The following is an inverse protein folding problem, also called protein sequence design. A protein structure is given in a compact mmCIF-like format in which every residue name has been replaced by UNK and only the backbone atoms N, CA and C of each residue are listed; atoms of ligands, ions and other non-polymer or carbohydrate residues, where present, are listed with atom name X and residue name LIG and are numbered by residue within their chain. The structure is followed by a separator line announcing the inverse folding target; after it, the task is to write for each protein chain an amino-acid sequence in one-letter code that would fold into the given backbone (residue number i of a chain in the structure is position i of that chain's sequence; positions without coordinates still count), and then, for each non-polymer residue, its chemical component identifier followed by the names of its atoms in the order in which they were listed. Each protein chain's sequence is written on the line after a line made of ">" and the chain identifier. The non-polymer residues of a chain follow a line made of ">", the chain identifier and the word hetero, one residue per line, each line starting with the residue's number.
data_IF_840760364054
#
_entry.id   IF_840760364054
#
_cell.length_a   1.000
_cell.length_b   1.000
_cell.length_c   1.000
_cell.angle_alpha   90.00
_cell.angle_beta   90.00
_cell.angle_gamma   90.00
#
_symmetry.space_group_name_H-M   'P 1'
#
loop_
_entity.id
_entity.type
_entity.pdbx_description
1 polymer ?
#
# COMPACT_ATOMS: atom_id res chain seq x y z
N UNK A 1 66.56 5.28 -22.00
CA UNK A 1 67.44 4.75 -23.03
C UNK A 1 67.28 3.19 -22.12
N UNK A 2 66.02 2.40 -22.12
CA UNK A 2 66.32 1.38 -21.82
C UNK A 2 65.48 0.32 -23.02
N UNK A 3 64.21 1.14 -23.58
CA UNK A 3 63.48 -0.23 -24.17
C UNK A 3 63.99 -0.47 -25.73
N UNK A 4 65.30 -0.47 -25.80
CA UNK A 4 65.78 -0.31 -27.33
C UNK A 4 66.33 -1.44 -27.16
N UNK A 5 67.13 -2.11 -26.04
CA UNK A 5 67.70 -3.35 -25.91
C UNK A 5 67.60 -4.83 -25.86
N UNK A 6 66.19 -4.77 -25.73
CA UNK A 6 65.46 -6.20 -25.79
C UNK A 6 65.46 -6.74 -27.01
N UNK A 7 64.90 -6.14 -28.33
CA UNK A 7 64.56 -5.82 -29.71
C UNK A 7 65.73 -7.13 -29.94
N UNK A 8 66.94 -7.14 -30.00
CA UNK A 8 68.34 -7.53 -30.79
C UNK A 8 68.67 -9.14 -30.16
N UNK A 9 67.92 -9.15 -29.16
CA UNK A 9 68.25 -10.52 -28.63
C UNK A 9 67.41 -11.86 -29.22
N UNK A 10 66.35 -11.64 -29.50
CA UNK A 10 65.41 -12.54 -30.05
C UNK A 10 65.49 -12.76 -31.88
N UNK A 11 66.14 -12.11 -32.18
CA UNK A 11 66.94 -12.34 -33.80
C UNK A 11 68.17 -13.50 -34.35
N UNK A 12 68.12 -13.57 -33.65
CA UNK A 12 69.35 -14.98 -33.93
C UNK A 12 68.86 -15.83 -33.37
N UNK A 13 68.04 -16.84 -33.03
CA UNK A 13 67.42 -18.03 -32.47
C UNK A 13 66.69 -18.25 -33.85
N UNK A 14 66.40 -18.40 -35.04
CA UNK A 14 65.38 -18.22 -35.89
C UNK A 14 66.15 -18.34 -37.49
N UNK A 15 66.95 -19.64 -37.30
CA UNK A 15 67.62 -20.04 -38.24
C UNK A 15 68.18 -21.83 -37.65
N UNK A 16 68.01 -22.55 -38.31
CA UNK A 16 68.29 -23.92 -38.43
C UNK A 16 66.73 -24.27 -37.47
N UNK A 17 66.06 -24.53 -38.43
CA UNK A 17 64.91 -25.70 -37.69
C UNK A 17 63.72 -25.63 -39.06
N UNK A 18 64.48 -25.52 -40.38
CA UNK A 18 63.51 -26.11 -41.60
C UNK A 18 63.27 -27.67 -41.68
N UNK A 19 61.94 -28.08 -41.84
CA UNK A 19 61.28 -29.06 -42.42
C UNK A 19 60.78 -29.84 -41.22
N UNK A 20 59.14 -29.22 -40.63
CA UNK A 20 58.31 -30.85 -40.64
C UNK A 20 57.40 -30.27 -40.78
N UNK A 21 56.37 -31.13 -41.59
CA UNK A 21 55.44 -30.80 -42.19
C UNK A 21 54.54 -30.00 -41.42
N UNK A 22 53.54 -29.04 -42.87
CA UNK A 22 52.44 -28.33 -42.58
C UNK A 22 51.45 -29.53 -43.04
N UNK A 23 50.82 -29.79 -41.36
CA UNK A 23 49.63 -30.29 -40.98
C UNK A 23 48.91 -29.23 -39.61
N UNK A 24 48.76 -28.37 -39.51
CA UNK A 24 47.77 -27.84 -38.40
C UNK A 24 46.30 -26.75 -39.06
N UNK A 25 45.41 -27.27 -39.19
CA UNK A 25 44.31 -26.52 -39.50
C UNK A 25 44.32 -25.04 -38.84
N UNK A 26 43.73 -24.01 -39.45
CA UNK A 26 43.81 -22.35 -39.81
C UNK A 26 42.41 -21.97 -38.30
N UNK A 27 42.66 -22.97 -37.65
CA UNK A 27 41.21 -22.15 -36.37
C UNK A 27 41.35 -22.26 -35.12
N UNK A 28 42.05 -20.74 -34.23
CA UNK A 28 41.19 -20.67 -33.45
C UNK A 28 41.00 -20.89 -32.24
N UNK A 29 42.82 -21.75 -31.74
CA UNK A 29 42.58 -22.54 -30.25
C UNK A 29 42.85 -21.28 -29.14
N UNK A 30 43.76 -19.96 -29.57
CA UNK A 30 44.34 -18.89 -28.86
C UNK A 30 42.93 -17.98 -28.65
N UNK A 31 42.23 -17.97 -29.73
CA UNK A 31 40.74 -17.16 -29.55
C UNK A 31 39.55 -17.89 -28.90
N UNK A 32 39.39 -19.43 -28.85
CA UNK A 32 38.86 -20.27 -27.82
C UNK A 32 39.31 -19.80 -26.24
N UNK A 33 40.50 -20.03 -26.16
CA UNK A 33 41.18 -19.26 -25.15
C UNK A 33 40.72 -18.15 -24.34
N UNK A 34 41.21 -17.42 -25.32
CA UNK A 34 41.14 -15.79 -24.96
C UNK A 34 39.12 -15.52 -24.36
N UNK A 35 38.10 -16.19 -25.00
CA UNK A 35 37.29 -16.33 -25.16
C UNK A 35 36.55 -17.26 -23.30
N UNK A 36 37.32 -17.90 -23.12
CA UNK A 36 37.02 -18.65 -21.66
C UNK A 36 37.27 -18.04 -20.57
N UNK A 37 38.73 -17.38 -21.08
CA UNK A 37 39.33 -16.66 -19.86
C UNK A 37 38.46 -15.11 -19.87
N UNK A 38 38.52 -14.80 -20.85
CA UNK A 38 37.61 -13.25 -20.77
C UNK A 38 35.80 -13.37 -20.12
N UNK A 39 35.46 -14.76 -20.58
CA UNK A 39 34.28 -15.01 -19.56
C UNK A 39 34.17 -15.49 -18.74
N UNK A 40 35.28 -16.02 -18.22
CA UNK A 40 35.39 -16.02 -16.77
C UNK A 40 35.88 -15.08 -15.83
N UNK A 41 36.77 -14.09 -16.39
CA UNK A 41 36.73 -12.69 -15.92
C UNK A 41 35.45 -11.97 -15.80
N UNK A 42 34.72 -11.81 -16.83
CA UNK A 42 33.26 -11.06 -16.63
C UNK A 42 32.14 -11.56 -15.84
N UNK A 43 32.33 -12.83 -15.69
CA UNK A 43 31.64 -13.89 -14.55
C UNK A 43 31.85 -13.80 -13.34
N UNK A 44 33.58 -13.49 -12.98
CA UNK A 44 34.09 -13.11 -11.85
C UNK A 44 33.90 -11.68 -11.41
N UNK A 45 33.61 -10.57 -11.70
CA UNK A 45 33.63 -9.73 -12.26
C UNK A 45 32.28 -9.26 -12.07
N UNK A 46 31.22 -9.64 -12.60
CA UNK A 46 29.64 -9.55 -12.33
C UNK A 46 29.25 -10.17 -10.72
N UNK A 47 30.08 -11.24 -10.77
CA UNK A 47 30.22 -11.70 -9.30
C UNK A 47 30.25 -10.84 -8.18
N UNK A 48 31.22 -10.05 -8.19
CA UNK A 48 32.23 -9.57 -6.92
C UNK A 48 31.24 -8.38 -7.30
N UNK A 49 30.63 -7.98 -8.50
CA UNK A 49 29.76 -6.43 -8.23
C UNK A 49 28.45 -6.79 -7.57
N UNK A 50 27.92 -7.89 -7.98
CA UNK A 50 26.46 -8.42 -7.27
C UNK A 50 26.91 -8.65 -5.64
N UNK A 51 27.89 -9.38 -5.24
CA UNK A 51 28.39 -9.27 -4.06
C UNK A 51 28.81 -7.53 -3.23
N UNK A 52 29.55 -6.95 -4.24
CA UNK A 52 29.58 -5.45 -3.43
C UNK A 52 28.23 -4.73 -3.08
N UNK A 53 27.55 -4.88 -4.30
CA UNK A 53 26.37 -4.44 -4.28
C UNK A 53 25.08 -5.16 -3.29
N UNK A 54 25.16 -6.20 -2.91
CA UNK A 54 24.54 -6.64 -1.68
C UNK A 54 25.45 -6.45 -0.22
N UNK A 55 26.31 -6.39 0.08
CA UNK A 55 27.18 -5.55 1.13
C UNK A 55 26.38 -4.30 1.17
N UNK A 56 26.78 -3.10 -0.19
CA UNK A 56 26.29 -2.32 0.46
C UNK A 56 24.72 -1.94 0.72
N UNK A 57 23.92 -2.77 0.02
CA UNK A 57 22.40 -2.51 0.46
C UNK A 57 22.58 -3.10 2.34
N UNK A 58 23.24 -4.45 3.03
CA UNK A 58 22.92 -4.39 3.72
C UNK A 58 23.54 -3.19 4.67
N UNK A 59 25.00 -2.76 4.16
CA UNK A 59 25.04 -1.11 5.18
C UNK A 59 23.82 -0.25 4.86
N UNK A 60 23.14 0.14 4.00
CA UNK A 60 22.29 0.62 4.09
C UNK A 60 20.89 0.90 4.70
N UNK A 61 20.75 -1.03 4.78
CA UNK A 61 20.12 -1.47 5.76
C UNK A 61 20.53 -1.34 7.59
N UNK A 62 21.31 -1.05 7.81
CA UNK A 62 22.61 -1.36 9.00
C UNK A 62 22.41 -0.48 9.58
N UNK A 63 22.47 0.62 8.61
CA UNK A 63 21.86 2.28 9.05
C UNK A 63 21.00 2.10 10.25
N UNK A 64 21.20 2.56 11.39
CA UNK A 64 20.92 2.25 12.61
C UNK A 64 20.25 3.98 12.18
N UNK A 65 18.61 3.83 12.74
CA UNK A 65 18.05 5.24 12.79
C UNK A 65 17.58 5.18 11.06
N UNK A 66 17.27 4.12 10.34
CA UNK A 66 16.37 4.10 8.91
C UNK A 66 15.41 3.33 9.33
N UNK A 67 14.18 3.98 9.36
CA UNK A 67 13.10 3.04 9.06
C UNK A 67 13.21 2.45 7.29
N UNK A 68 13.08 1.26 7.38
CA UNK A 68 12.95 0.23 6.08
C UNK A 68 11.78 -0.30 6.43
N UNK A 69 11.08 0.27 5.22
CA UNK A 69 9.59 -0.33 4.47
C UNK A 69 9.35 -1.66 3.87
N UNK A 70 9.26 -2.83 4.18
CA UNK A 70 8.69 -3.63 3.67
C UNK A 70 7.29 -3.45 3.02
N UNK A 71 7.19 -3.80 1.82
CA UNK A 71 5.75 -3.69 1.23
C UNK A 71 5.81 -4.15 -0.44
N UNK A 72 4.58 -4.38 -1.34
CA UNK A 72 4.38 -4.51 -2.46
C UNK A 72 4.96 -3.71 -3.57
N UNK A 73 5.28 -4.42 -4.73
CA UNK A 73 6.03 -3.77 -5.43
C UNK A 73 4.89 -2.85 -6.01
N UNK A 74 5.57 -2.03 -6.45
CA UNK A 74 4.50 -0.85 -7.42
C UNK A 74 3.91 -1.34 -8.39
N UNK A 75 2.28 -1.26 -8.80
CA UNK A 75 1.66 -1.17 -9.56
C UNK A 75 2.09 -0.65 -10.79
N UNK A 76 2.25 -1.21 -12.60
CA UNK A 76 2.39 -0.20 -13.50
C UNK A 76 2.31 1.32 -14.00
N UNK A 77 0.71 1.22 -13.13
CA UNK A 77 0.06 2.43 -13.49
C UNK A 77 0.67 3.60 -12.60
N UNK A 78 1.61 3.65 -12.17
CA UNK A 78 2.24 4.38 -11.22
C UNK A 78 1.42 5.06 -9.81
N UNK A 79 0.45 4.17 -9.94
CA UNK A 79 -0.10 4.31 -8.25
C UNK A 79 1.26 3.30 -6.88
N UNK A 80 1.06 3.87 -5.81
CA UNK A 80 1.76 3.64 -5.17
C UNK A 80 1.62 2.16 -4.67
N UNK A 81 1.01 1.50 -4.93
CA UNK A 81 0.67 0.08 -3.67
C UNK A 81 -0.91 -0.39 -4.68
N UNK A 82 -1.03 -1.63 -4.64
CA UNK A 82 -2.62 -2.16 -5.19
C UNK A 82 -2.88 -2.41 -3.53
N UNK A 83 -2.21 -2.54 -2.43
CA UNK A 83 -2.52 -2.95 -1.14
C UNK A 83 -2.81 -1.58 -0.05
N UNK A 84 -4.04 -1.36 0.28
CA UNK A 84 -4.08 -0.15 0.80
C UNK A 84 -3.80 -0.30 2.45
N UNK A 85 -3.44 -0.97 2.93
CA UNK A 85 -2.05 -1.31 3.98
C UNK A 85 -1.26 -0.09 4.18
N UNK A 86 -0.45 -0.80 2.53
CA UNK A 86 0.65 -0.39 2.31
C UNK A 86 0.88 0.70 2.00
N UNK A 87 -0.13 1.44 1.01
CA UNK A 87 -0.33 3.14 0.72
C UNK A 87 -0.50 3.86 1.96
N UNK A 88 -1.54 3.40 3.66
CA UNK A 88 -1.58 4.17 4.38
C UNK A 88 -0.58 4.49 5.33
N UNK A 89 0.66 2.98 5.78
CA UNK A 89 1.74 2.85 6.01
C UNK A 89 2.37 4.14 5.67
N UNK A 90 2.65 3.88 4.24
CA UNK A 90 3.63 5.02 3.23
C UNK A 90 3.28 6.40 3.47
N UNK A 91 2.08 6.73 3.31
CA UNK A 91 1.31 7.76 3.71
C UNK A 91 1.07 8.52 4.79
N UNK A 92 1.14 7.86 5.83
CA UNK A 92 1.48 7.54 7.32
C UNK A 92 2.87 8.67 7.52
N UNK A 93 4.17 7.94 7.43
CA UNK A 93 5.41 8.19 7.68
C UNK A 93 5.71 9.31 6.41
N UNK A 94 5.22 9.82 5.54
CA UNK A 94 4.94 11.50 4.66
C UNK A 94 4.25 12.10 5.19
N UNK A 95 3.06 12.04 6.12
CA UNK A 95 2.64 12.89 6.80
C UNK A 95 3.02 13.28 8.19
N UNK A 96 3.79 12.61 8.74
CA UNK A 96 4.79 12.56 10.12
C UNK A 96 5.98 13.45 9.52
N UNK A 97 6.53 13.79 8.52
CA UNK A 97 7.87 13.46 7.76
C UNK A 97 8.90 13.34 8.22
N UNK A 98 8.83 11.63 8.42
CA UNK A 98 9.93 10.79 8.98
C UNK A 98 10.82 10.23 7.50
N UNK A 99 11.90 10.34 6.95
CA UNK A 99 12.64 9.39 6.49
C UNK A 99 12.87 8.02 6.19
N UNK A 100 12.61 7.17 5.54
CA UNK A 100 12.25 5.49 5.19
C UNK A 100 12.72 5.17 4.03
N UNK A 101 13.28 3.78 4.13
CA UNK A 101 13.54 3.53 2.55
C UNK A 101 12.50 2.30 2.47
N UNK A 102 11.99 2.02 0.92
CA UNK A 102 11.16 1.01 0.53
C UNK A 102 11.66 0.08 0.07
N UNK A 103 11.15 -0.82 0.54
CA UNK A 103 11.72 -2.57 -0.11
C UNK A 103 10.97 -3.69 -0.75
N UNK A 104 10.86 -3.94 -1.82
CA UNK A 104 10.20 -4.66 -2.32
C UNK A 104 10.35 -6.43 -2.64
N UNK A 105 10.88 -6.56 -1.71
CA UNK A 105 11.41 -7.70 -1.91
C UNK A 105 10.23 -9.13 -1.74
N UNK A 106 8.98 -8.70 -1.60
CA UNK A 106 7.67 -9.64 -1.38
C UNK A 106 8.03 -10.60 -0.22
N UNK A 107 8.99 -10.50 0.84
CA UNK A 107 8.94 -10.98 2.20
C UNK A 107 7.94 -10.58 2.70
N UNK A 108 6.89 -11.13 3.35
CA UNK A 108 6.21 -11.50 4.04
C UNK A 108 6.72 -11.60 5.82
N UNK A 109 6.16 -10.59 6.97
CA UNK A 109 5.92 -10.23 7.87
C UNK A 109 5.78 -11.92 8.54
N UNK A 110 6.39 -12.50 9.88
CA UNK A 110 6.05 -13.58 10.56
C UNK A 110 4.51 -13.87 10.54
N UNK A 111 3.42 -12.64 10.47
CA UNK A 111 1.92 -13.09 10.36
C UNK A 111 1.75 -13.00 9.03
N UNK A 112 2.61 -13.64 7.89
CA UNK A 112 2.22 -13.87 7.06
C UNK A 112 1.31 -12.31 5.94
N UNK A 113 1.68 -11.18 6.47
CA UNK A 113 1.37 -9.89 6.42
C UNK A 113 2.43 -8.77 5.72
N UNK A 114 1.87 -7.59 5.15
CA UNK A 114 2.22 -6.66 4.36
C UNK A 114 1.42 -5.44 4.73
N UNK A 115 2.27 -3.98 4.96
CA UNK A 115 3.26 -4.09 4.98
C UNK A 115 3.89 -3.91 6.64
N UNK A 116 5.22 -4.50 6.78
CA UNK A 116 5.90 -4.30 8.41
C UNK A 116 6.97 -3.23 7.93
N UNK A 117 7.52 -2.86 9.24
CA UNK A 117 9.21 -2.11 9.24
C UNK A 117 10.32 -2.70 9.76
N UNK A 118 11.49 -2.56 9.86
CA UNK A 118 12.16 -2.65 10.08
C UNK A 118 13.22 -0.91 10.81
N UNK A 119 13.16 -1.27 12.04
CA UNK A 119 13.81 0.06 12.88
C UNK A 119 15.02 -0.27 13.79
N UNK A 120 15.81 0.20 14.16
CA UNK A 120 16.89 -0.24 14.96
C UNK A 120 16.94 -1.69 15.30
N UNK A 121 16.72 -2.68 14.21
CA UNK A 121 16.95 -4.06 14.27
C UNK A 121 15.54 -4.55 15.02
N UNK A 122 14.20 -3.90 15.14
CA UNK A 122 13.35 -4.01 15.81
C UNK A 122 12.18 -4.18 14.60
N UNK A 123 11.49 -5.76 14.73
CA UNK A 123 10.43 -6.26 12.94
C UNK A 123 9.47 -5.69 13.91
N UNK A 124 8.36 -4.62 12.85
CA UNK A 124 7.33 -4.63 13.44
C UNK A 124 6.24 -4.62 12.42
N UNK A 125 5.31 -5.00 12.31
CA UNK A 125 4.18 -5.51 11.59
C UNK A 125 2.87 -5.32 12.28
N UNK A 126 1.91 -5.28 10.96
CA UNK A 126 0.46 -4.79 11.28
C UNK A 126 0.24 -3.03 11.65
N UNK A 127 -0.64 -2.88 11.04
CA UNK A 127 -0.57 -1.60 10.75
C UNK A 127 -1.06 -0.21 11.47
N UNK A 128 -2.01 -1.04 12.56
CA UNK A 128 -2.40 -0.41 14.31
C UNK A 128 -0.83 -0.22 14.96
N UNK A 129 -0.31 -1.24 15.11
CA UNK A 129 0.97 -1.62 15.61
C UNK A 129 2.37 -1.09 15.44
N UNK A 130 2.41 -0.72 14.04
CA UNK A 130 3.49 0.07 13.26
C UNK A 130 3.22 1.88 13.57
N UNK A 131 2.13 2.08 13.65
CA UNK A 131 2.00 3.54 14.18
C UNK A 131 2.02 3.55 15.48
N UNK A 132 1.60 3.04 16.49
CA UNK A 132 1.84 3.04 17.79
C UNK A 132 3.41 2.75 18.34
N UNK A 133 4.14 1.89 17.59
CA UNK A 133 5.43 1.52 17.74
C UNK A 133 6.13 3.42 17.37
N UNK A 134 5.96 4.01 15.83
CA UNK A 134 6.46 5.17 15.85
C UNK A 134 6.25 6.10 16.54
N UNK A 135 5.06 6.24 16.85
CA UNK A 135 4.28 7.12 18.13
C UNK A 135 5.28 7.24 19.32
N UNK A 136 5.24 5.86 19.88
CA UNK A 136 6.44 5.54 21.12
C UNK A 136 7.83 5.89 20.92
N UNK A 137 8.77 5.59 19.81
CA UNK A 137 9.63 5.40 19.70
C UNK A 137 10.56 7.04 18.99
N UNK A 138 9.81 7.47 18.15
CA UNK A 138 9.92 8.80 17.62
C UNK A 138 9.11 9.77 18.19
N UNK A 139 8.42 9.88 19.21
CA UNK A 139 7.03 10.96 19.49
C UNK A 139 6.17 11.55 18.40
N UNK A 140 5.80 10.94 17.29
CA UNK A 140 5.33 11.72 15.73
C UNK A 140 4.07 11.38 16.18
N UNK A 141 3.15 11.76 16.99
CA UNK A 141 1.70 11.88 17.19
C UNK A 141 0.79 12.68 16.78
N UNK A 142 0.19 11.68 15.52
CA UNK A 142 -1.08 12.76 14.70
C UNK A 142 -1.85 13.23 15.21
N UNK A 143 -2.44 12.37 16.11
CA UNK A 143 -4.03 12.33 17.30
C UNK A 143 -3.82 13.05 18.32
N UNK A 144 -2.35 13.71 18.55
CA UNK A 144 -2.60 14.04 19.74
C UNK A 144 -2.83 15.72 20.06
N UNK A 145 -3.80 16.17 19.48
CA UNK A 145 -4.87 17.42 19.39
C UNK A 145 -6.41 16.44 19.51
N UNK A 146 -6.74 15.32 19.25
CA UNK A 146 -7.91 14.53 19.19
C UNK A 146 -8.26 14.71 20.53
N UNK A 147 -9.62 15.30 21.07
CA UNK A 147 -10.32 14.46 22.80
C UNK A 147 -10.55 12.98 22.40
N UNK A 148 -10.70 12.60 23.72
CA UNK A 148 -11.07 11.08 24.03
C UNK A 148 -12.18 10.48 22.94
N UNK A 149 -13.08 11.98 22.69
CA UNK A 149 -14.57 11.04 21.63
C UNK A 149 -14.16 11.19 20.63
N UNK A 150 -13.27 12.59 19.90
CA UNK A 150 -12.25 12.20 18.46
C UNK A 150 -11.75 11.06 18.20
N UNK A 151 -11.05 10.78 19.19
CA UNK A 151 -10.41 9.25 19.37
C UNK A 151 -11.12 7.68 19.08
N UNK A 152 -12.25 8.06 19.98
CA UNK A 152 -12.93 6.57 19.88
C UNK A 152 -13.82 7.03 18.24
N UNK A 153 -14.61 8.25 17.59
CA UNK A 153 -14.72 8.06 16.37
C UNK A 153 -14.18 7.51 15.40
N UNK A 154 -12.72 8.11 15.97
CA UNK A 154 -11.31 7.97 14.97
C UNK A 154 -11.07 6.30 14.70
N UNK A 155 -11.30 5.74 15.86
CA UNK A 155 -11.03 4.17 15.76
C UNK A 155 -11.99 3.30 15.07
N UNK A 156 -13.40 3.89 15.66
CA UNK A 156 -14.57 3.09 14.88
C UNK A 156 -14.53 3.72 13.26
N UNK A 157 -14.34 4.25 12.76
CA UNK A 157 -14.10 4.73 10.90
C UNK A 157 -13.27 3.88 10.90
N UNK A 158 -11.82 4.08 11.52
CA UNK A 158 -10.66 2.82 11.18
C UNK A 158 -11.03 1.80 11.02
N UNK A 159 -11.93 0.69 12.00
CA UNK A 159 -12.41 -0.31 11.85
C UNK A 159 -13.51 -0.88 11.02
N UNK A 160 -14.20 0.35 10.83
CA UNK A 160 -15.22 0.27 9.57
C UNK A 160 -14.44 -0.27 8.20
N UNK A 161 -13.31 1.10 7.74
CA UNK A 161 -12.87 1.46 7.10
C UNK A 161 -11.99 -0.17 6.47
N UNK A 162 -11.15 -1.12 7.68
CA UNK A 162 -10.16 -1.95 7.31
C UNK A 162 -11.25 -3.21 7.54
N UNK A 163 -11.90 -3.50 8.04
CA UNK A 163 -12.43 -4.71 8.68
C UNK A 163 -13.86 -4.97 7.61
N UNK A 164 -14.73 -3.61 7.19
CA UNK A 164 -15.69 -3.90 6.13
C UNK A 164 -15.58 -3.29 5.03
N UNK A 165 -15.07 -1.96 4.82
CA UNK A 165 -14.71 -1.86 3.26
C UNK A 165 -14.11 -2.02 2.75
N UNK A 166 -12.99 -2.59 3.15
CA UNK A 166 -11.63 -3.37 2.61
C UNK A 166 -12.53 -4.18 1.85
N UNK A 167 -12.49 -5.18 2.94
CA UNK A 167 -13.21 -6.54 2.00
C UNK A 167 -13.92 -6.50 0.85
N UNK A 168 -14.97 -5.49 0.44
CA UNK A 168 -15.91 -5.52 -0.61
C UNK A 168 -15.13 -4.60 -1.88
N UNK A 169 -14.05 -3.75 -1.42
CA UNK A 169 -12.78 -3.11 -2.76
C UNK A 169 -11.67 -4.31 -2.82
N UNK A 170 -11.41 -5.24 -1.94
CA UNK A 170 -11.07 -5.95 -2.10
C UNK A 170 -11.34 -7.73 -2.89
N UNK A 171 -12.97 -7.60 -3.43
CA UNK A 171 -13.74 -8.52 -3.98
C UNK A 171 -13.92 -7.85 -5.28
N UNK A 172 -13.71 -6.69 -5.62
CA UNK A 172 -14.10 -5.55 -6.59
C UNK A 172 -12.78 -6.01 -7.15
N UNK A 173 -11.64 -5.98 -6.45
CA UNK A 173 -9.87 -6.01 -6.92
C UNK A 173 -9.76 -7.34 -7.50
N UNK A 174 -9.62 -8.28 -6.56
CA UNK A 174 -9.27 -9.85 -7.14
C UNK A 174 -10.33 -10.99 -7.57
N UNK A 175 -11.65 -10.57 -7.07
CA UNK A 175 -12.79 -11.61 -7.82
C UNK A 175 -13.08 -10.99 -8.77
N UNK A 176 -13.61 -10.07 -8.94
CA UNK A 176 -14.80 -9.25 -9.67
C UNK A 176 -14.11 -8.66 -11.21
N UNK A 177 -12.87 -7.86 -10.95
CA UNK A 177 -12.10 -7.18 -11.83
C UNK A 177 -10.62 -7.89 -12.18
N UNK A 178 -10.77 -9.02 -11.91
CA UNK A 178 -9.68 -10.13 -12.00
C UNK A 178 -8.55 -9.59 -13.10
N UNK A 179 -8.64 -9.26 -14.00
CA UNK A 179 -7.98 -9.34 -15.78
C UNK A 179 -7.58 -7.96 -15.16
N UNK A 180 -8.20 -7.11 -15.10
CA UNK A 180 -7.61 -5.41 -14.87
C UNK A 180 -6.62 -5.19 -14.06
N UNK A 181 -7.14 -5.92 -12.64
CA UNK A 181 -5.60 -6.31 -11.77
C UNK A 181 -4.73 -7.08 -11.94
N UNK A 182 -5.02 -7.96 -12.90
CA UNK A 182 -4.26 -8.80 -13.42
C UNK A 182 -2.71 -8.27 -14.02
N UNK A 183 -3.45 -6.65 -15.09
CA UNK A 183 -2.16 -6.17 -16.11
C UNK A 183 -1.74 -5.01 -15.15
N UNK A 184 -2.06 -4.59 -14.30
CA UNK A 184 -1.45 -3.30 -13.66
C UNK A 184 -0.23 -4.18 -12.42
N UNK A 185 -0.22 -5.55 -12.69
CA UNK A 185 1.08 -6.59 -11.72
C UNK A 185 2.63 -6.16 -12.69
N UNK A 186 3.46 -5.34 -11.95
CA UNK A 186 4.65 -5.19 -12.23
C UNK A 186 5.82 -6.48 -11.85
N UNK A 187 5.52 -7.27 -13.33
CA UNK A 187 6.06 -8.24 -13.59
C UNK A 187 6.75 -8.21 -14.85
N UNK A 188 7.97 -8.96 -15.08
CA UNK A 188 9.23 -8.84 -16.27
C UNK A 188 9.66 -10.07 -16.61
N UNK A 189 10.07 -10.49 -17.75
CA UNK A 189 10.42 -12.17 -17.74
C UNK A 189 9.75 -12.82 -18.25
N UNK A 190 10.29 -13.80 -18.84
CA UNK A 190 9.76 -15.15 -19.41
C UNK A 190 8.81 -16.19 -19.47
N UNK A 191 8.42 -15.66 -17.61
CA UNK A 191 7.18 -16.65 -16.96
C UNK A 191 6.36 -15.39 -16.56
N UNK A 192 6.48 -14.24 -16.87
CA UNK A 192 5.60 -12.89 -16.18
C UNK A 192 4.25 -13.77 -16.01
N UNK A 193 3.75 -13.36 -17.39
CA UNK A 193 1.77 -14.05 -17.36
C UNK A 193 1.55 -15.07 -16.86
N UNK A 194 2.04 -16.29 -16.55
CA UNK A 194 1.65 -17.30 -15.78
C UNK A 194 1.82 -17.04 -15.05
N UNK A 195 2.68 -15.99 -13.96
CA UNK A 195 3.14 -16.29 -12.23
C UNK A 195 2.34 -15.02 -12.31
N UNK A 196 1.96 -14.12 -13.00
CA UNK A 196 0.47 -12.87 -12.84
C UNK A 196 -0.40 -13.82 -12.99
N UNK A 197 -0.88 -14.64 -14.01
CA UNK A 197 -1.82 -15.31 -13.82
C UNK A 197 -2.03 -16.50 -12.11
N UNK A 198 -0.82 -17.10 -11.98
CA UNK A 198 -1.01 -17.79 -10.69
C UNK A 198 -1.59 -17.12 -9.42
N UNK A 199 -0.34 -15.91 -9.79
CA UNK A 199 -0.84 -15.26 -7.98
C UNK A 199 -1.66 -14.11 -7.87
N UNK A 200 -2.71 -13.53 -9.08
CA UNK A 200 -3.94 -13.38 -9.39
C UNK A 200 -5.13 -14.10 -8.63
N UNK A 201 -5.04 -15.47 -9.16
CA UNK A 201 -6.50 -16.88 -8.60
C UNK A 201 -5.41 -17.24 -7.55
N UNK A 202 -4.33 -16.97 -7.11
CA UNK A 202 -4.06 -17.43 -5.95
C UNK A 202 -4.62 -16.58 -4.64
N UNK A 203 -4.56 -15.17 -4.72
CA UNK A 203 -5.31 -13.68 -4.22
C UNK A 203 -6.77 -13.75 -4.21
N UNK A 204 -7.32 -13.93 -5.90
CA UNK A 204 -8.86 -14.12 -5.57
C UNK A 204 -9.33 -15.38 -5.11
N UNK A 205 -8.83 -16.81 -4.60
CA UNK A 205 -9.11 -17.78 -4.11
C UNK A 205 -8.79 -17.43 -2.49
N UNK A 206 -8.06 -16.56 -2.26
CA UNK A 206 -7.60 -16.14 -0.89
C UNK A 206 -8.92 -15.24 -0.20
N UNK A 207 -8.82 -14.10 -0.98
CA UNK A 207 -10.01 -13.36 -1.08
C UNK A 207 -11.26 -13.67 -0.54
N UNK A 208 -11.86 -14.51 -1.37
CA UNK A 208 -12.95 -15.40 -1.42
C UNK A 208 -13.08 -16.39 -0.05
N UNK A 209 -11.99 -16.80 0.02
CA UNK A 209 -11.84 -17.76 1.11
C UNK A 209 -12.27 -16.75 3.01
N UNK A 210 -11.57 -15.89 2.85
CA UNK A 210 -11.38 -14.75 4.00
C UNK A 210 -12.09 -13.95 4.52
N UNK A 211 -13.10 -13.81 2.82
CA UNK A 211 -14.29 -13.30 3.25
C UNK A 211 -15.90 -14.05 3.63
N UNK A 212 -15.42 -15.33 3.47
CA UNK A 212 -16.17 -16.05 3.68
C UNK A 212 -16.32 -16.36 5.06
N UNK A 213 -15.01 -16.33 5.26
CA UNK A 213 -14.55 -16.29 7.20
C UNK A 213 -14.97 -15.37 8.10
N UNK A 214 -14.74 -13.95 7.35
CA UNK A 214 -15.59 -12.63 8.01
C UNK A 214 -17.30 -12.82 7.55
N UNK A 215 -17.46 -13.13 6.90
CA UNK A 215 -19.40 -13.51 6.65
C UNK A 215 -19.66 -12.50 5.67
N UNK A 216 -19.16 -11.40 5.21
CA UNK A 216 -19.75 -10.83 3.84
C UNK A 216 -19.75 -11.41 2.88
N UNK A 217 -18.71 -12.50 2.48
CA UNK A 217 -18.25 -13.18 1.23
C UNK A 217 -19.60 -14.53 1.31
N UNK A 218 -20.92 -14.41 2.46
CA UNK A 218 -22.04 -15.02 2.77
C UNK A 218 -23.13 -14.36 1.26
N UNK A 219 -22.80 -13.08 0.90
CA UNK A 219 -23.77 -12.15 0.44
C UNK A 219 -23.54 -12.47 -1.44
N UNK A 220 -24.66 -11.96 -2.04
CA UNK A 220 -24.52 -12.06 -3.54
C UNK A 220 -23.26 -10.50 -3.74
N UNK A 221 -23.29 -11.00 -4.93
CA UNK A 221 -22.23 -9.67 -5.25
C UNK A 221 -23.18 -8.47 -5.34
N UNK A 222 -24.30 -8.22 -5.75
CA UNK A 222 -25.09 -7.37 -5.72
C UNK A 222 -25.33 -6.79 -4.06
N UNK A 223 -25.27 -7.32 -3.03
CA UNK A 223 -25.06 -7.28 -2.02
C UNK A 223 -23.95 -6.84 -0.99
N UNK A 224 -22.66 -7.29 -1.83
CA UNK A 224 -21.62 -7.16 -1.43
C UNK A 224 -20.93 -5.51 -1.93
N UNK A 225 -21.73 -5.09 -2.87
CA UNK A 225 -21.62 -3.40 -3.59
C UNK A 225 -22.23 -2.68 -3.37
N UNK A 226 -23.69 -3.49 -2.20
CA UNK A 226 -24.37 -2.59 -1.61
C UNK A 226 -23.92 -2.29 0.00
N UNK A 227 -23.49 -2.93 0.02
CA UNK A 227 -21.97 -2.58 1.52
C UNK A 227 -21.58 -1.49 1.45
N UNK A 228 -20.60 -2.19 0.37
CA UNK A 228 -19.59 -1.21 -0.15
C UNK A 228 -19.72 0.18 -0.16
N UNK A 229 -20.87 0.48 -0.93
CA UNK A 229 -21.67 2.12 -1.60
C UNK A 229 -22.21 2.52 0.24
N UNK A 230 -22.85 1.87 0.98
CA UNK A 230 -23.04 2.42 2.05
C UNK A 230 -21.69 2.58 3.31
N UNK A 231 -20.96 1.96 2.94
CA UNK A 231 -19.70 2.14 3.58
C UNK A 231 -19.24 3.87 2.88
N UNK A 232 -18.84 3.88 1.95
CA UNK A 232 -18.42 4.99 1.15
C UNK A 232 -19.56 6.00 1.25
N UNK A 233 -20.64 6.20 1.20
CA UNK A 233 -21.61 7.23 1.44
C UNK A 233 -21.32 7.66 2.86
N UNK A 234 -20.93 6.29 3.89
CA UNK A 234 -20.85 6.84 5.21
C UNK A 234 -19.63 8.02 5.63
N UNK A 235 -18.49 7.55 4.77
CA UNK A 235 -17.28 8.35 4.83
C UNK A 235 -17.70 9.72 4.39
N UNK A 236 -18.70 9.47 3.25
CA UNK A 236 -18.88 10.90 2.52
C UNK A 236 -19.25 12.02 3.12
N UNK A 237 -20.82 11.17 4.16
CA UNK A 237 -21.34 11.90 5.36
C UNK A 237 -20.38 12.18 6.58
N UNK A 238 -19.78 11.85 6.80
CA UNK A 238 -18.41 11.69 8.19
C UNK A 238 -17.75 13.02 7.73
N UNK A 239 -17.04 13.02 6.34
CA UNK A 239 -16.20 14.49 6.05
C UNK A 239 -16.93 15.35 5.83
N UNK A 240 -18.19 15.39 5.36
CA UNK A 240 -19.24 16.22 4.85
C UNK A 240 -18.08 17.42 4.14
N UNK A 241 -18.26 18.78 4.54
CA UNK A 241 -17.20 20.04 4.24
C UNK A 241 -15.58 19.84 4.97
N UNK A 242 -15.74 19.05 5.60
CA UNK A 242 -14.83 19.27 6.69
C UNK A 242 -12.79 18.95 5.44
N UNK A 243 -12.13 19.22 5.81
CA UNK A 243 -10.78 19.30 5.35
C UNK A 243 -10.16 18.20 5.17
N UNK A 244 -10.54 17.42 6.01
CA UNK A 244 -9.61 16.33 7.08
C UNK A 244 -10.72 15.79 7.95
N UNK A 245 -10.72 14.17 8.20
CA UNK A 245 -12.08 13.51 8.92
C UNK A 245 -12.12 14.38 10.25
N UNK A 246 -11.14 14.53 10.84
CA UNK A 246 -11.66 15.49 12.47
C UNK A 246 -11.04 16.76 12.10
N UNK A 247 -11.41 17.72 11.35
CA UNK A 247 -11.60 18.82 11.04
C UNK A 247 -10.32 19.16 10.23
N UNK A 248 -9.67 20.57 10.76
CA UNK A 248 -8.97 21.38 9.58
C UNK A 248 -7.62 20.60 10.34
N UNK A 249 -7.18 20.13 10.93
CA UNK A 249 -6.26 19.27 10.93
C UNK A 249 -5.71 17.89 11.00
N UNK A 250 -5.16 17.32 10.07
CA UNK A 250 -5.00 15.59 9.72
C UNK A 250 -4.79 14.81 10.88
N UNK A 251 -5.43 13.44 11.12
CA UNK A 251 -4.89 12.37 11.92
C UNK A 251 -4.58 10.72 11.43
N UNK A 252 -3.94 10.05 11.98
CA UNK A 252 -4.03 8.99 11.26
C UNK A 252 -5.35 8.53 10.57
N UNK A 253 -6.22 8.89 10.89
CA UNK A 253 -7.49 8.15 9.88
C UNK A 253 -7.45 8.45 8.16
N UNK A 254 -7.38 9.94 8.42
CA UNK A 254 -6.81 10.20 7.33
C UNK A 254 -5.85 9.36 5.94
N UNK A 255 -4.67 8.97 6.87
CA UNK A 255 -4.13 7.63 5.97
C UNK A 255 -4.52 7.03 5.85
N UNK A 256 -4.92 6.23 6.94
CA UNK A 256 -6.34 4.96 6.66
C UNK A 256 -7.09 5.14 5.85
N UNK A 257 -8.53 6.37 6.05
CA UNK A 257 -9.34 6.31 4.80
C UNK A 257 -8.73 7.16 3.13
N UNK A 258 -7.58 7.82 3.12
CA UNK A 258 -6.69 7.49 1.66
C UNK A 258 -6.37 5.95 1.29
N UNK A 259 -5.28 5.67 2.09
CA UNK A 259 -4.72 4.30 1.28
C UNK A 259 -6.60 3.25 0.83
N UNK A 260 -7.47 3.53 1.77
CA UNK A 260 -8.72 2.48 0.98
C UNK A 260 -9.26 2.98 0.31
N UNK A 261 -9.80 4.73 -0.11
CA UNK A 261 -10.65 5.24 -1.21
C UNK A 261 -9.36 4.85 -2.53
N UNK A 262 -8.35 5.27 -1.81
CA UNK A 262 -7.40 5.40 -3.42
C UNK A 262 -7.14 4.22 -4.59
N UNK A 263 -7.56 3.35 -3.93
CA UNK A 263 -8.26 1.88 -4.62
C UNK A 263 -9.34 2.26 -5.60
N UNK A 264 -9.92 2.67 -5.00
CA UNK A 264 -11.71 2.54 -5.96
C UNK A 264 -11.44 4.04 -6.58
N UNK A 265 -10.56 4.96 -6.23
CA UNK A 265 -10.26 6.30 -7.63
C UNK A 265 -9.42 5.89 -8.40
N UNK A 266 -8.14 5.16 -8.11
CA UNK A 266 -7.03 4.69 -9.54
C UNK A 266 -6.73 3.36 -9.13
N UNK A 267 -7.26 2.65 -8.87
CA UNK A 267 -6.54 1.04 -9.46
C UNK A 267 -8.36 -0.20 -9.76
N UNK A 268 -9.07 0.30 -9.59
CA UNK A 268 -10.42 0.04 -10.61
C UNK A 268 -11.30 0.37 -11.46
N UNK A 269 -10.05 0.80 -12.67
CA UNK A 269 -11.17 1.72 -13.52
C UNK A 269 -12.31 1.00 -14.29
N UNK A 270 -13.36 1.70 -14.51
CA UNK A 270 -14.90 1.34 -15.17
C UNK A 270 -15.58 0.51 -14.22
N UNK A 271 -15.29 0.21 -12.85
CA UNK A 271 -15.92 -0.37 -11.64
C UNK A 271 -16.68 0.61 -10.84
N UNK A 272 -17.73 -0.59 -10.75
CA UNK A 272 -18.82 0.57 -9.60
C UNK A 272 -17.89 0.98 -8.40
N UNK A 273 -17.04 1.17 -7.83
CA UNK A 273 -16.80 1.75 -6.52
C UNK A 273 -15.75 2.87 -7.39
N UNK A 274 -15.51 2.80 -8.40
CA UNK A 274 -14.58 4.02 -8.92
C UNK A 274 -15.76 5.29 -9.24
N UNK A 275 -16.69 4.45 -10.32
CA UNK A 275 -17.86 5.40 -10.72
C UNK A 275 -18.22 5.86 -9.88
N UNK A 276 -18.82 5.41 -8.59
CA UNK A 276 -19.07 6.16 -7.26
C UNK A 276 -18.37 7.23 -6.49
N UNK A 277 -17.19 7.04 -6.69
CA UNK A 277 -16.52 7.98 -5.76
C UNK A 277 -16.28 9.03 -6.71
N UNK A 278 -15.88 9.20 -8.08
CA UNK A 278 -15.90 10.26 -9.04
C UNK A 278 -17.38 10.77 -9.52
N UNK A 279 -17.70 9.96 -9.38
CA UNK A 279 -19.42 10.39 -9.74
C UNK A 279 -20.34 11.28 -8.83
N UNK A 280 -20.38 10.30 -7.94
CA UNK A 280 -21.58 10.51 -6.70
C UNK A 280 -20.59 11.93 -5.64
N UNK A 281 -19.70 11.01 -5.42
CA UNK A 281 -18.86 10.95 -3.71
C UNK A 281 -17.74 12.19 -3.95
N UNK A 282 -18.30 13.28 -4.56
CA UNK A 282 -17.21 14.50 -4.88
C UNK A 282 -16.35 14.75 -3.87
N UNK A 283 -16.84 14.97 -2.48
CA UNK A 283 -15.92 15.21 -1.33
C UNK A 283 -14.82 14.37 -1.27
N UNK A 284 -15.36 12.85 -1.72
CA UNK A 284 -14.29 12.22 -1.06
C UNK A 284 -13.37 11.82 -2.34
N UNK A 285 -13.69 12.01 -3.39
CA UNK A 285 -12.75 12.75 -4.28
C UNK A 285 -11.76 13.34 -4.22
N UNK A 286 -12.28 14.98 -4.05
CA UNK A 286 -11.52 15.59 -3.44
C UNK A 286 -10.18 15.62 -1.95
N UNK A 287 -11.12 15.10 -1.20
CA UNK A 287 -10.38 14.06 -0.20
C UNK A 287 -9.08 13.40 -0.86
N UNK A 288 -9.27 12.71 -1.50
CA UNK A 288 -8.46 11.85 -2.18
C UNK A 288 -7.20 12.63 -2.87
N UNK A 289 -7.62 13.37 -3.70
CA UNK A 289 -6.82 14.40 -4.57
C UNK A 289 -5.88 15.09 -3.57
N UNK A 290 -6.79 15.88 -2.46
CA UNK A 290 -6.15 16.75 -1.47
C UNK A 290 -4.50 15.88 -0.73
N UNK A 291 -4.88 14.64 -0.64
CA UNK A 291 -4.36 13.99 -0.12
C UNK A 291 -2.75 13.53 -0.94
N UNK A 292 -3.19 12.80 -2.12
CA UNK A 292 -2.59 12.70 -3.27
C UNK A 292 -1.55 13.80 -3.45
N UNK A 293 -1.95 15.20 -4.10
CA UNK A 293 -1.56 16.78 -4.00
C UNK A 293 -0.75 16.86 -3.22
N UNK A 294 -0.88 16.42 -1.86
CA UNK A 294 0.05 17.08 -0.96
C UNK A 294 1.33 16.16 -0.04
N UNK A 295 0.72 14.65 -0.38
CA UNK A 295 2.09 13.94 0.07
C UNK A 295 2.61 12.69 -1.17
N UNK A 296 1.98 12.82 -1.89
CA UNK A 296 2.48 12.12 -3.68
C UNK A 296 2.40 12.92 -4.48
N UNK A 297 3.38 14.13 -4.77
CA UNK A 297 3.53 15.04 -6.13
C UNK A 297 3.98 14.28 -6.78
N UNK A 298 4.61 13.37 -6.70
CA UNK A 298 5.36 12.31 -7.91
C UNK A 298 4.67 11.15 -8.46
N UNK A 299 3.28 11.08 -7.72
CA UNK A 299 2.53 10.48 -8.45
C UNK A 299 1.46 10.91 -9.05
N UNK A 300 2.08 11.55 -10.41
CA UNK A 300 1.21 11.78 -11.68
C UNK A 300 0.50 11.28 -11.82
N UNK A 301 -1.28 11.15 -12.07
CA UNK A 301 -2.10 10.60 -12.64
C UNK A 301 -2.08 11.38 -13.92
N UNK A 302 -2.75 10.35 -15.41
CA UNK A 302 -2.97 10.82 -16.60
C UNK A 302 -4.22 11.87 -16.90
N UNK A 303 -4.45 12.70 -17.21
CA UNK A 303 -5.98 13.69 -17.06
C UNK A 303 -6.71 12.77 -17.86
N UNK A 304 -6.62 11.74 -19.03
CA UNK A 304 -7.93 11.09 -19.74
C UNK A 304 -8.46 10.50 -18.58
N UNK A 305 -7.69 10.08 -17.32
CA UNK A 305 -8.40 8.82 -16.44
C UNK A 305 -9.63 9.70 -15.56
N UNK A 306 -9.96 11.02 -15.72
CA UNK A 306 -10.48 12.06 -15.56
C UNK A 306 -11.78 12.48 -16.06
N UNK A 307 -11.18 12.02 -17.03
CA UNK A 307 -12.75 12.16 -18.31
C UNK A 307 -13.36 10.71 -18.50
N UNK A 308 -14.07 10.64 -17.45
CA UNK A 308 -15.00 9.34 -17.70
C UNK A 308 -16.23 9.26 -18.98
N UNK A 309 -16.11 9.59 -20.73
CA UNK A 309 -17.01 9.63 -21.41
C UNK A 309 -18.12 8.79 -21.38
N UNK A 310 -18.97 9.38 -20.53
CA UNK A 310 -20.70 8.76 -20.79
C UNK A 310 -21.22 7.99 -22.25
N UNK A 311 -20.19 7.49 -23.17
CA UNK A 311 -20.60 6.89 -24.01
C UNK A 311 -21.59 5.89 -24.11
N UNK A 312 -22.99 6.46 -24.20
CA UNK A 312 -24.42 5.92 -24.40
C UNK A 312 -25.28 6.57 -25.67
N UNK A 313 -25.08 5.82 -26.54
CA UNK A 313 -25.14 6.41 -28.53
C UNK A 313 -26.58 7.07 -28.00
N UNK A 314 -26.52 8.07 -28.36
CA UNK A 314 -27.66 9.46 -29.26
C UNK A 314 -27.42 10.55 -29.75
N UNK A 315 -27.77 10.62 -30.84
CA UNK A 315 -27.46 11.73 -31.85
C UNK A 315 -27.59 12.71 -31.46
N UNK A 316 -26.94 14.30 -30.81
CA UNK A 316 -27.78 15.58 -30.85
C UNK A 316 -26.04 16.19 -30.78
N UNK A 317 -25.98 17.23 -31.83
CA UNK A 317 -24.97 18.29 -31.15
C UNK A 317 -24.97 19.66 -30.88
N UNK A 318 -23.94 19.15 -29.53
CA UNK A 318 -23.96 20.69 -28.88
C UNK A 318 -22.61 20.76 -28.65
N UNK A 319 -21.82 21.95 -28.43
CA UNK A 319 -20.73 22.33 -28.18
C UNK A 319 -20.62 21.76 -26.93
N UNK A 320 -19.04 21.52 -26.89
CA UNK A 320 -18.73 21.11 -24.87
C UNK A 320 -18.10 22.59 -24.46
N UNK A 321 -19.25 22.79 -23.63
CA UNK A 321 -18.69 24.35 -22.92
C UNK A 321 -18.95 23.31 -21.05
N UNK A 322 -17.31 23.51 -20.60
CA UNK A 322 -17.20 22.52 -19.24
C UNK A 322 -15.79 22.44 -18.78
N UNK A 323 -14.93 23.63 -19.13
CA UNK A 323 -13.90 23.59 -18.38
C UNK A 323 -14.15 23.66 -17.09
N UNK A 324 -13.50 22.75 -16.10
CA UNK A 324 -13.32 22.31 -14.77
C UNK A 324 -11.87 23.34 -14.04
N UNK A 325 -11.88 24.45 -14.56
CA UNK A 325 -10.33 24.82 -13.92
C UNK A 325 -10.18 24.59 -12.47
N UNK A 326 -9.14 24.08 -12.58
CA UNK A 326 -8.68 23.28 -10.96
C UNK A 326 -7.58 24.38 -10.69
N UNK A 327 -7.35 25.07 -11.40
CA UNK A 327 -5.95 26.41 -10.74
C UNK A 327 -6.07 27.42 -9.91
N UNK A 328 -6.68 27.64 -9.04
CA UNK A 328 -7.29 28.31 -8.60
C UNK A 328 -7.28 28.36 -6.89
N UNK A 329 -6.52 27.63 -6.20
CA UNK A 329 -6.34 27.46 -4.95
C UNK A 329 -4.59 27.11 -4.66
N UNK A 330 -4.24 27.92 -5.57
CA UNK A 330 -2.30 28.11 -4.67
C UNK A 330 -2.48 29.51 -4.26
N UNK A 331 -2.61 29.60 -2.75
CA UNK A 331 -2.03 30.56 -1.85
C UNK A 331 -1.33 29.60 -0.83
N UNK A 332 -0.02 29.81 -1.34
CA UNK A 332 0.83 29.34 0.32
C UNK A 332 0.97 29.90 1.23
N UNK A 333 0.77 29.48 2.38
CA UNK A 333 0.93 30.22 3.74
C UNK A 333 1.72 29.25 4.78
N UNK A 334 3.10 29.95 4.29
CA UNK A 334 4.11 29.58 5.48
C UNK A 334 4.21 30.09 6.65
N UNK A 335 4.53 29.02 7.88
CA UNK A 335 4.89 29.78 9.14
C UNK A 335 4.74 30.79 9.85
N UNK A 336 4.28 29.75 11.40
CA UNK A 336 4.30 30.63 12.96
C UNK A 336 3.21 31.96 12.84
N UNK A 337 2.56 31.72 14.16
CA UNK A 337 3.09 32.00 15.64
C UNK A 337 2.23 31.54 16.30
N UNK A 338 2.15 30.93 17.90
CA UNK A 338 1.60 31.60 19.03
C UNK A 338 -0.15 31.44 19.91
N UNK A 339 0.03 31.45 21.20
CA UNK A 339 -1.07 31.26 21.57
C UNK A 339 -1.82 33.10 21.97
N UNK A 340 -3.24 32.43 22.13
CA UNK A 340 -3.78 34.01 22.93
C UNK A 340 -5.06 33.03 23.51
N UNK A 341 -5.04 32.99 24.70
CA UNK A 341 -6.62 32.67 24.95
C UNK A 341 -7.05 33.92 25.16
N UNK A 342 -8.97 34.40 25.03
CA UNK A 342 -9.77 35.08 25.90
C UNK A 342 -11.39 34.87 25.99
N UNK A 343 -11.97 35.01 27.66
CA UNK A 343 -13.03 34.13 26.87
C UNK A 343 -14.06 35.69 27.07
N UNK A 344 -15.20 34.95 26.54
CA UNK A 344 -16.56 35.26 26.87
C UNK A 344 -18.00 34.54 26.23
N UNK A 345 -18.81 33.94 26.90
CA UNK A 345 -19.88 34.94 27.70
C UNK A 345 -20.80 35.09 26.87
N UNK A 346 -22.24 35.18 26.51
CA UNK A 346 -22.94 34.36 26.82
C UNK A 346 -24.70 34.30 26.66
N UNK A 347 -25.63 33.82 26.33
CA UNK A 347 -26.88 33.90 26.91
C UNK A 347 -27.46 32.06 26.88
N UNK A 348 -28.93 31.99 28.47
CA UNK A 348 -28.89 31.43 28.58
C UNK A 348 -30.93 31.29 28.60
N UNK A 349 -31.89 30.12 28.49
CA UNK A 349 -32.83 29.92 28.45
C UNK A 349 -33.38 28.79 28.58
N UNK A 350 -34.49 28.93 29.14
CA UNK A 350 -35.06 27.20 29.59
C UNK A 350 -37.23 28.10 29.11
N UNK A 351 -38.10 27.33 29.32
CA UNK A 351 -37.86 25.62 30.16
C UNK A 351 -39.02 24.36 29.27
N UNK A 352 -39.04 23.75 29.39
CA UNK A 352 -40.06 22.29 29.47
C UNK A 352 -41.51 22.97 28.95
N UNK A 353 -42.77 21.81 29.15
CA UNK A 353 -42.48 20.41 29.56
C UNK A 353 -43.21 19.66 28.54
N UNK A 354 -42.40 18.39 28.46
CA UNK A 354 -43.80 16.96 28.51
C UNK A 354 -44.69 16.67 27.87
N UNK A 355 -44.18 15.41 27.12
CA UNK A 355 -45.36 14.22 27.30
C UNK A 355 -45.35 13.00 27.53
N UNK A 356 -45.32 12.22 27.75
CA UNK A 356 -44.89 10.58 27.76
C UNK A 356 -46.18 9.78 26.46
N UNK A 357 -45.51 8.65 26.00
CA UNK A 357 -46.23 7.62 26.24
C UNK A 357 -45.36 6.59 25.55
N UNK A 358 -45.69 5.13 26.32
CA UNK A 358 -44.63 3.90 26.21
C UNK A 358 -44.83 3.20 24.77
N UNK A 359 -43.83 2.54 24.31
CA UNK A 359 -43.79 0.82 24.24
C UNK A 359 -42.89 0.79 23.18
N UNK A 360 -41.87 -0.46 23.33
CA UNK A 360 -41.66 -1.74 23.99
C UNK A 360 -40.36 -2.63 24.30
N UNK A 361 -40.44 -3.52 25.40
CA UNK A 361 -39.91 -4.17 26.04
C UNK A 361 -39.48 -5.50 25.35
N UNK A 362 -38.80 -6.40 24.78
CA UNK A 362 -38.57 -7.38 24.68
C UNK A 362 -37.23 -8.29 25.27
N UNK A 363 -37.72 -9.34 26.44
CA UNK A 363 -36.74 -9.49 26.95
C UNK A 363 -36.42 -10.92 26.41
N UNK A 364 -35.29 -11.41 26.42
CA UNK A 364 -34.87 -13.35 26.17
C UNK A 364 -34.79 -13.59 27.33
N UNK A 365 -36.11 -14.48 27.12
CA UNK A 365 -35.88 -15.30 28.69
C UNK A 365 -34.76 -16.64 28.18
N UNK A 366 -33.71 -16.86 29.55
CA UNK A 366 -32.92 -18.37 28.93
C UNK A 366 -34.38 -19.37 29.66
N UNK A 367 -34.80 -20.48 28.91
CA UNK A 367 -34.86 -21.72 29.05
C UNK A 367 -33.72 -22.79 29.52
N UNK A 368 -33.64 -23.32 30.82
CA UNK A 368 -32.96 -24.61 31.14
C UNK A 368 -34.04 -25.91 30.74
N UNK A 369 -33.66 -26.88 30.36
CA UNK A 369 -33.63 -28.46 31.28
C UNK A 369 -33.31 -29.34 30.49
N UNK A 370 -32.24 -29.69 31.02
CA UNK A 370 -32.14 -31.29 30.46
C UNK A 370 -31.29 -32.11 31.46
N UNK A 371 -31.46 -32.99 32.30
CA UNK A 371 -30.74 -33.40 33.81
C UNK A 371 -29.79 -35.03 33.11
N UNK A 372 -29.13 -34.79 33.10
CA UNK A 372 -28.42 -36.04 33.48
C UNK A 372 -27.45 -36.27 34.43
N UNK A 373 -27.17 -36.57 35.21
CA UNK A 373 -26.48 -37.01 36.43
C UNK A 373 -24.89 -37.78 35.65
N UNK A 374 -23.72 -37.00 35.97
CA UNK A 374 -22.36 -37.92 36.00
C UNK A 374 -21.64 -37.26 37.20
N UNK A 375 -20.97 -38.42 38.11
CA UNK A 375 -20.31 -38.45 39.07
C UNK A 375 -19.24 -37.36 38.99
N UNK A 376 -18.73 -36.87 40.61
CA UNK A 376 -17.69 -36.50 40.85
C UNK A 376 -16.44 -37.52 40.95
N UNK A 377 -15.71 -37.65 40.91
CA UNK A 377 -14.55 -38.28 40.93
C UNK A 377 -13.50 -37.08 41.06
N UNK A 378 -12.72 -37.62 42.48
CA UNK A 378 -11.02 -37.08 42.71
C UNK A 378 -10.41 -36.58 42.16
N UNK A 379 -9.58 -35.95 41.31
CA UNK A 379 -8.25 -36.42 41.16
C UNK A 379 -7.25 -35.48 42.15
N UNK A 380 -6.08 -35.51 43.17
CA UNK A 380 -5.26 -34.85 44.16
C UNK A 380 -4.38 -34.13 43.48
N UNK A 381 -3.86 -33.35 44.64
CA UNK A 381 -3.14 -32.15 44.04
C UNK A 381 -1.41 -32.40 44.06
N UNK A 382 -0.57 -32.46 42.91
CA UNK A 382 0.70 -32.21 42.65
C UNK A 382 1.38 -31.19 43.18
N UNK A 383 2.38 -31.34 44.50
CA UNK A 383 4.07 -30.42 44.89
C UNK A 383 4.66 -31.20 43.92
N UNK A 384 5.33 -30.80 42.94
CA UNK A 384 7.04 -30.82 43.31
C UNK A 384 7.54 -29.54 42.44
#
# INVERSE_FOLDING_TARGET
>A
MVMMNVFLHFRSCSRDYGGIMSVLGSDSWWKKTLYITGGALLAAAAYLLHELLAIRKEQELDSKDAIILHQFSRPKNGVPSLSPFCLKIETYLRMVDLPYQNYFDGKLSPQGKMPWIEYNHEQVSGSEFIVDFLEEKLGVNLNKNLTPQERAVSRAVTKMVEEHLYWTIAYCQWVDNLEETQKLLAMSGPLSDTLKWLLSHLNGSMVRREMYGHGIGRFSKEEVYALMEKDMRTLATLLGDKKYFMGSKMSTLDATVFGHLAQAMWTLPGTRPEQLIKGELINLAMFCERMRRRFWPEWFVEVEDLYYDGDSESSGGGSPTGLLDFGLFSRTDTLDDSDASSHSAGHTHTHSPDSDHSLFDSDVGTGSDNDIQLKEELMPDLEV
#
